data_IF_268428611058
#
_entry.id   IF_268428611058
#
_cell.length_a   1.000
_cell.length_b   1.000
_cell.length_c   1.000
_cell.angle_alpha   90.00
_cell.angle_beta   90.00
_cell.angle_gamma   90.00
#
_symmetry.space_group_name_H-M   'P 1'
#
loop_
_entity.id
_entity.type
_entity.pdbx_description
1 polymer ?
#
# COMPACT_ATOMS: atom_id res chain seq x y z
N UNK A 1 -13.50 -21.24 10.96
CA UNK A 1 -11.87 -22.45 10.31
C UNK A 1 -11.15 -21.19 9.80
N UNK A 2 -10.48 -20.19 10.20
CA UNK A 2 -9.43 -19.56 9.17
C UNK A 2 -8.25 -21.10 9.04
N UNK A 3 -8.12 -21.41 8.04
CA UNK A 3 -7.25 -22.57 7.77
C UNK A 3 -6.20 -21.78 8.22
N UNK A 4 -4.68 -22.35 8.29
CA UNK A 4 -3.11 -21.93 8.97
C UNK A 4 -2.58 -20.73 7.78
N UNK A 5 -1.81 -20.10 8.29
CA UNK A 5 -0.17 -18.96 7.30
C UNK A 5 -0.21 -19.75 6.20
N UNK A 6 -1.37 -19.85 4.89
CA UNK A 6 -0.44 -20.46 3.75
C UNK A 6 0.01 -18.92 3.27
N UNK A 7 1.17 -18.39 3.86
CA UNK A 7 2.13 -17.68 3.87
C UNK A 7 3.02 -18.02 2.72
N UNK A 8 2.35 -17.54 1.18
CA UNK A 8 3.19 -18.46 0.22
C UNK A 8 4.39 -18.04 0.43
N UNK A 9 5.87 -18.35 -0.40
CA UNK A 9 7.26 -18.11 -0.22
C UNK A 9 7.54 -17.58 -1.00
N UNK A 10 6.94 -18.13 -2.26
CA UNK A 10 7.12 -18.39 -4.24
C UNK A 10 5.90 -18.06 -4.59
N UNK A 11 5.94 -17.34 -5.64
CA UNK A 11 4.76 -16.73 -6.82
C UNK A 11 4.83 -18.62 -7.88
N UNK A 12 5.82 -19.61 -7.39
CA UNK A 12 5.42 -20.85 -7.70
C UNK A 12 4.43 -21.46 -7.07
N UNK A 13 3.94 -21.12 -5.65
CA UNK A 13 3.59 -21.73 -4.79
C UNK A 13 1.84 -20.72 -5.10
N UNK A 14 1.76 -20.26 -5.82
CA UNK A 14 0.42 -19.07 -6.14
C UNK A 14 -0.65 -19.90 -6.75
N UNK A 15 -2.05 -20.42 -6.59
CA UNK A 15 -2.92 -21.33 -7.32
C UNK A 15 -4.10 -19.90 -7.57
N UNK A 16 -4.76 -20.71 -8.19
CA UNK A 16 -6.30 -19.77 -8.27
C UNK A 16 -7.18 -19.61 -6.99
N UNK A 17 -7.42 -18.05 -6.89
CA UNK A 17 -7.74 -17.68 -5.81
C UNK A 17 -7.24 -17.18 -4.43
N UNK A 18 -5.54 -17.21 -4.55
CA UNK A 18 -4.42 -16.53 -4.34
C UNK A 18 -4.88 -15.21 -4.27
N UNK A 19 -4.48 -14.33 -3.08
CA UNK A 19 -3.94 -12.72 -3.62
C UNK A 19 -2.00 -12.64 -4.23
N UNK A 20 -2.12 -11.44 -4.67
CA UNK A 20 -0.75 -11.45 -5.07
C UNK A 20 -0.78 -9.67 -4.93
N UNK A 21 -0.04 -8.91 -4.28
CA UNK A 21 0.35 -7.67 -4.27
C UNK A 21 0.80 -7.63 -6.07
N UNK A 22 0.57 -6.26 -6.57
CA UNK A 22 0.35 -5.79 -7.80
C UNK A 22 1.07 -4.46 -6.95
N UNK A 23 2.22 -3.88 -8.24
CA UNK A 23 2.76 -3.17 -8.18
C UNK A 23 3.38 -2.56 -9.60
N UNK A 24 3.03 -1.25 -9.39
CA UNK A 24 3.33 -0.26 -10.95
C UNK A 24 3.84 0.91 -11.01
N UNK A 25 4.45 2.11 -11.43
CA UNK A 25 5.42 2.89 -11.07
C UNK A 25 3.82 3.69 -10.82
N UNK A 26 3.09 3.77 -11.28
CA UNK A 26 1.82 4.28 -10.64
C UNK A 26 1.04 4.28 -9.22
N UNK A 27 0.70 3.02 -9.49
CA UNK A 27 -0.12 2.57 -7.90
C UNK A 27 0.32 1.50 -7.83
N UNK A 28 -0.20 1.09 -6.44
CA UNK A 28 0.07 -0.81 -5.77
C UNK A 28 -1.57 -0.93 -5.70
N UNK A 29 -1.64 -2.30 -6.06
CA UNK A 29 -3.11 -2.89 -5.46
C UNK A 29 -2.85 -4.12 -4.84
N UNK A 30 -3.91 -4.82 -4.64
CA UNK A 30 -4.12 -6.61 -4.57
C UNK A 30 -5.69 -7.13 -5.26
N UNK A 31 -4.66 -8.02 -6.40
CA UNK A 31 -5.34 -8.53 -7.20
C UNK A 31 -5.29 -10.20 -6.50
N UNK A 32 -6.65 -10.83 -6.94
CA UNK A 32 -7.25 -11.85 -7.42
C UNK A 32 -6.64 -12.57 -8.11
N UNK A 33 -6.14 -14.00 -7.95
CA UNK A 33 -5.26 -14.70 -9.42
C UNK A 33 -6.15 -15.53 -9.57
N UNK A 34 -6.14 -15.23 -10.97
CA UNK A 34 -8.10 -15.96 -11.78
C UNK A 34 -7.32 -17.42 -12.55
N UNK A 35 -6.01 -17.37 -13.05
CA UNK A 35 -5.69 -18.53 -13.46
C UNK A 35 -4.07 -18.79 -13.59
N UNK A 36 -3.69 -20.22 -13.09
CA UNK A 36 -1.89 -20.33 -13.06
C UNK A 36 -1.81 -21.33 -14.28
N UNK A 37 -0.73 -21.31 -14.88
CA UNK A 37 0.20 -22.24 -15.79
C UNK A 37 1.41 -22.00 -15.15
N UNK A 38 1.87 -23.18 -15.53
CA UNK A 38 3.44 -24.03 -15.58
C UNK A 38 4.54 -22.95 -15.22
N UNK A 39 4.69 -21.49 -16.19
CA UNK A 39 4.84 -20.48 -16.08
C UNK A 39 4.92 -19.03 -15.67
N UNK A 40 3.34 -18.67 -15.86
CA UNK A 40 2.84 -17.67 -15.68
C UNK A 40 1.44 -17.79 -14.77
N UNK A 41 1.25 -16.67 -13.95
CA UNK A 41 0.06 -16.37 -12.91
C UNK A 41 -0.56 -15.25 -14.16
N UNK A 42 -2.12 -14.94 -13.72
CA UNK A 42 -2.86 -14.45 -14.41
C UNK A 42 -3.51 -13.86 -13.76
N UNK A 43 -4.19 -12.43 -12.97
CA UNK A 43 -4.63 -11.57 -12.50
C UNK A 43 -4.89 -10.80 -13.17
N UNK A 44 -6.21 -9.94 -13.26
CA UNK A 44 -6.81 -8.70 -13.87
C UNK A 44 -6.73 -8.70 -15.52
N UNK A 45 -6.81 -9.82 -15.97
CA UNK A 45 -6.46 -9.97 -16.89
C UNK A 45 -5.21 -9.51 -17.86
N UNK A 46 -3.55 -9.73 -17.15
CA UNK A 46 -2.74 -9.58 -17.11
C UNK A 46 -1.88 -10.36 -16.73
N UNK A 47 -1.15 -11.29 -17.47
CA UNK A 47 0.31 -11.90 -17.50
C UNK A 47 1.25 -11.63 -16.89
N UNK A 48 1.55 -12.52 -15.80
CA UNK A 48 3.02 -12.31 -15.20
C UNK A 48 3.39 -13.77 -15.20
N UNK A 49 5.09 -13.79 -15.75
CA UNK A 49 5.99 -14.59 -14.88
C UNK A 49 5.89 -14.95 -13.89
N UNK A 50 6.38 -16.23 -13.46
CA UNK A 50 6.41 -16.68 -11.92
C UNK A 50 7.68 -16.54 -11.17
N UNK A 51 9.17 -16.86 -12.55
CA UNK A 51 10.14 -16.08 -12.14
C UNK A 51 10.26 -15.02 -11.57
N UNK A 52 10.10 -14.23 -12.01
CA UNK A 52 10.10 -12.72 -11.49
C UNK A 52 8.77 -11.83 -11.32
N UNK A 53 7.66 -12.20 -11.26
CA UNK A 53 7.01 -11.69 -11.46
C UNK A 53 6.18 -10.44 -12.12
N UNK A 54 7.18 -10.08 -13.32
CA UNK A 54 7.10 -9.08 -14.26
C UNK A 54 6.02 -9.63 -14.95
N UNK A 55 5.10 -8.73 -15.52
CA UNK A 55 4.22 -8.71 -16.50
C UNK A 55 5.39 -8.82 -17.58
N UNK A 56 4.16 -9.92 -18.69
CA UNK A 56 4.49 -10.85 -19.87
C UNK A 56 3.19 -10.17 -20.83
N UNK A 57 3.64 -9.95 -22.31
CA UNK A 57 4.61 -9.08 -22.95
C UNK A 57 5.18 -7.97 -22.39
N UNK A 58 6.47 -8.00 -22.32
CA UNK A 58 7.54 -6.57 -21.45
C UNK A 58 7.21 -5.14 -22.44
N UNK A 59 6.41 -4.52 -21.80
CA UNK A 59 6.08 -3.21 -22.54
C UNK A 59 7.20 -2.42 -21.80
N UNK A 60 7.65 -1.62 -22.69
CA UNK A 60 8.89 -0.69 -22.22
C UNK A 60 8.51 0.51 -20.89
N UNK A 61 7.24 1.09 -21.34
CA UNK A 61 7.05 1.91 -20.81
C UNK A 61 6.14 1.89 -19.13
N UNK A 62 5.45 0.22 -19.48
CA UNK A 62 4.69 -0.11 -18.33
C UNK A 62 4.70 -1.18 -17.55
N UNK A 63 6.34 -0.62 -16.55
CA UNK A 63 6.44 -1.70 -15.53
C UNK A 63 5.67 -1.44 -14.49
N UNK A 64 5.36 -3.18 -14.60
CA UNK A 64 4.56 -3.70 -13.87
C UNK A 64 4.54 -4.68 -13.19
N UNK A 65 4.78 -5.10 -11.99
CA UNK A 65 4.85 -6.98 -11.24
C UNK A 65 4.34 -6.96 -10.50
N UNK A 66 4.10 -8.25 -10.12
CA UNK A 66 3.42 -9.08 -8.82
C UNK A 66 4.35 -9.54 -8.07
N UNK A 67 4.52 -9.05 -6.88
CA UNK A 67 5.07 -10.16 -5.56
C UNK A 67 4.03 -11.38 -4.51
N UNK A 68 4.68 -11.84 -4.21
CA UNK A 68 3.71 -12.63 -3.49
C UNK A 68 3.41 -11.59 -1.73
N UNK A 69 1.94 -11.65 -2.03
CA UNK A 69 1.44 -10.89 -0.69
C UNK A 69 1.51 -11.03 0.69
N UNK A 70 2.90 -10.33 1.38
CA UNK A 70 3.28 -11.13 3.03
C UNK A 70 2.12 -9.48 3.84
N UNK A 71 1.99 -10.22 5.14
CA UNK A 71 1.37 -9.42 5.71
C UNK A 71 1.91 -8.02 6.24
N UNK A 72 3.15 -7.54 6.03
CA UNK A 72 3.58 -6.41 5.69
C UNK A 72 3.17 -5.95 4.55
N UNK A 73 3.67 -6.17 3.57
CA UNK A 73 2.60 -5.11 2.27
C UNK A 73 1.26 -5.84 2.36
N UNK A 74 0.74 -6.49 3.27
CA UNK A 74 -0.63 -6.18 3.13
C UNK A 74 -1.34 -4.91 4.10
N UNK A 75 -0.22 -4.89 5.30
CA UNK A 75 -0.71 -3.78 6.10
C UNK A 75 -0.08 -2.16 5.37
N UNK A 76 0.88 -2.21 5.08
CA UNK A 76 1.14 -0.93 3.96
C UNK A 76 0.16 -0.77 2.85
N UNK A 77 -0.14 -1.53 2.27
CA UNK A 77 -1.10 -1.15 1.37
C UNK A 77 -2.36 -0.63 1.77
N UNK A 78 -3.08 -1.46 2.97
CA UNK A 78 -4.51 -0.57 3.81
C UNK A 78 -3.81 1.06 4.37
N UNK A 79 -2.30 1.04 4.76
CA UNK A 79 -1.88 2.27 5.41
C UNK A 79 -2.01 3.35 4.00
N UNK A 80 -1.70 3.22 2.86
CA UNK A 80 -1.88 3.37 1.85
C UNK A 80 -3.14 4.29 1.35
N UNK A 81 -4.30 2.93 1.23
CA UNK A 81 -5.57 3.47 0.68
C UNK A 81 -6.28 4.06 1.81
N UNK A 82 -5.63 4.04 3.17
CA UNK A 82 -6.72 5.10 4.24
C UNK A 82 -5.80 6.23 4.29
N UNK A 83 -4.54 6.45 4.08
CA UNK A 83 -3.89 7.99 4.01
C UNK A 83 -4.79 8.90 2.20
N UNK A 84 -4.77 8.03 1.46
CA UNK A 84 -5.31 8.59 0.50
C UNK A 84 -6.86 9.00 0.28
N UNK A 85 -7.61 8.35 1.75
CA UNK A 85 -8.95 8.56 1.68
C UNK A 85 -9.02 10.00 2.55
N UNK A 86 -8.25 9.67 3.62
CA UNK A 86 -7.98 11.06 4.19
C UNK A 86 -7.59 11.87 3.94
N UNK A 87 -6.68 12.08 2.96
CA UNK A 87 -6.68 13.48 2.42
C UNK A 87 -7.51 13.73 0.99
N UNK A 88 -8.70 13.14 0.66
CA UNK A 88 -9.32 13.16 -0.42
C UNK A 88 -10.39 13.78 0.16
N UNK A 89 -11.00 13.06 2.07
CA UNK A 89 -11.72 13.80 2.85
C UNK A 89 -11.25 15.26 3.42
N UNK A 90 -10.05 15.53 3.67
CA UNK A 90 -9.71 16.98 4.26
C UNK A 90 -9.69 17.66 3.37
N UNK A 91 -9.15 17.42 1.84
CA UNK A 91 -9.45 18.45 0.48
C UNK A 91 -10.81 18.97 0.42
N UNK A 92 -11.90 17.80 0.31
CA UNK A 92 -13.26 18.62 0.28
C UNK A 92 -14.24 19.21 1.55
N UNK A 93 -13.32 19.50 2.73
CA UNK A 93 -14.09 20.07 3.65
C UNK A 93 -13.61 21.66 2.86
N UNK A 94 -14.97 22.48 2.99
CA UNK A 94 -14.78 24.03 3.01
C UNK A 94 -14.48 24.94 3.89
N UNK A 95 -13.18 24.69 3.63
CA UNK A 95 -12.57 25.38 4.81
C UNK A 95 -13.23 26.75 5.50
N UNK A 96 -13.68 27.61 4.51
CA UNK A 96 -14.71 28.96 4.37
C UNK A 96 -15.95 28.95 5.26
N UNK A 97 -16.81 27.55 4.84
CA UNK A 97 -17.44 27.69 6.15
C UNK A 97 -17.68 27.11 7.65
N UNK A 98 -16.09 27.29 8.30
CA UNK A 98 -15.92 26.29 9.28
C UNK A 98 -16.11 27.40 10.12
N UNK A 99 -16.42 27.02 11.41
CA UNK A 99 -16.44 28.29 12.76
C UNK A 99 -15.26 28.34 12.83
N UNK A 100 -14.82 29.68 13.92
CA UNK A 100 -13.64 30.02 14.60
C UNK A 100 -13.09 28.92 15.56
N UNK A 101 -13.87 28.48 15.89
CA UNK A 101 -13.66 26.96 16.84
C UNK A 101 -12.50 26.24 16.25
N UNK A 102 -13.76 25.22 15.30
CA UNK A 102 -13.18 24.36 14.55
C UNK A 102 -12.08 24.40 13.87
N UNK A 103 -11.78 25.86 13.54
CA UNK A 103 -10.50 26.20 12.64
C UNK A 103 -9.27 26.29 13.63
N UNK A 104 -9.39 26.74 14.82
CA UNK A 104 -8.72 26.76 16.14
C UNK A 104 -7.92 25.16 16.16
N UNK A 105 -9.20 24.28 16.48
CA UNK A 105 -8.79 22.74 16.43
C UNK A 105 -7.79 22.25 16.01
N UNK A 106 -8.40 22.83 14.03
CA UNK A 106 -7.21 22.29 13.26
C UNK A 106 -5.98 22.83 13.50
N UNK A 107 -5.89 23.73 13.60
CA UNK A 107 -4.35 24.68 13.74
C UNK A 107 -3.98 23.67 14.81
N UNK A 108 -4.44 23.67 16.36
CA UNK A 108 -3.79 23.45 17.43
C UNK A 108 -3.50 21.85 16.82
N UNK A 109 -3.99 21.30 15.96
CA UNK A 109 -4.15 18.74 16.04
C UNK A 109 -2.55 19.49 15.20
N UNK A 110 -2.91 21.08 13.93
CA UNK A 110 -1.55 20.44 13.08
C UNK A 110 0.30 21.08 13.82
N UNK A 111 0.00 22.19 14.61
CA UNK A 111 0.96 22.31 15.32
C UNK A 111 1.67 21.50 16.29
N UNK A 112 0.76 20.68 16.67
CA UNK A 112 1.12 19.61 17.98
C UNK A 112 2.34 18.91 17.20
N UNK A 113 1.79 18.06 15.88
CA UNK A 113 2.79 17.10 15.45
C UNK A 113 4.40 17.65 14.79
N UNK A 114 4.48 19.25 14.60
CA UNK A 114 5.40 19.92 13.98
C UNK A 114 6.66 20.03 14.99
N UNK A 115 6.17 20.04 16.48
CA UNK A 115 7.25 20.03 17.45
C UNK A 115 7.59 19.20 17.83
N UNK A 116 6.93 18.06 18.07
CA UNK A 116 7.42 16.70 18.52
C UNK A 116 8.54 15.86 17.57
N UNK A 117 9.23 16.53 16.54
CA UNK A 117 10.43 16.57 15.76
C UNK A 117 11.73 17.24 16.69
N UNK A 118 11.37 17.92 17.60
CA UNK A 118 12.50 18.35 18.09
C UNK A 118 13.11 17.41 19.71
N UNK A 119 12.37 16.65 19.88
CA UNK A 119 12.62 16.15 21.03
C UNK A 119 13.34 15.06 21.04
N UNK A 120 13.91 14.71 20.05
CA UNK A 120 14.89 13.30 19.83
C UNK A 120 16.36 13.94 20.05
N UNK A 121 16.58 15.17 20.38
CA UNK A 121 18.12 16.14 20.09
C UNK A 121 18.33 16.11 21.25
N UNK A 122 17.57 16.37 22.64
CA UNK A 122 18.34 17.34 23.80
C UNK A 122 18.44 16.00 24.81
N UNK A 123 18.66 14.52 24.48
CA UNK A 123 18.74 13.28 25.94
C UNK A 123 20.52 13.10 25.32
N UNK A 124 21.01 13.89 24.83
CA UNK A 124 22.84 13.78 24.50
C UNK A 124 23.28 15.33 25.34
N UNK A 125 23.19 15.37 26.30
CA UNK A 125 23.94 16.28 26.86
C UNK A 125 23.83 16.41 28.80
N UNK A 126 24.05 15.37 29.60
CA UNK A 126 24.47 15.84 30.71
C UNK A 126 25.57 14.73 31.03
N UNK A 127 26.68 15.31 32.03
CA UNK A 127 27.79 14.55 31.86
C UNK A 127 27.88 13.40 32.29
#
# INVERSE_FOLDING_TARGET
MEKGNDIKQSLYDIQPGDKVYFRSNYFSTIYVVERVTPTLIICNNIKFRKNDGRKTPSERYHYCYIEVLTPELLYKHRQEVMRKHLIQQVKNIQIDKLTNDQLQQIVQITQISNSNEDISKTEKMVP
#
